data_IF_190952867380
#
_entry.id   IF_190952867380
#
_cell.length_a   1.000
_cell.length_b   1.000
_cell.length_c   1.000
_cell.angle_alpha   90.00
_cell.angle_beta   90.00
_cell.angle_gamma   90.00
#
_symmetry.space_group_name_H-M   'P 1'
#
loop_
_entity.id
_entity.type
_entity.pdbx_description
1 polymer ?
#
# COMPACT_ATOMS: atom_id res chain seq x y z
N UNK A 1 18.16 17.11 0.61
CA UNK A 1 17.92 16.18 1.47
C UNK A 1 16.83 14.59 0.19
N UNK A 2 17.20 13.89 -0.16
CA UNK A 2 16.81 13.28 -1.01
C UNK A 2 16.01 11.90 -0.03
N UNK A 3 14.53 12.32 -0.76
CA UNK A 3 14.36 11.07 0.26
C UNK A 3 13.62 10.24 -0.90
N UNK A 4 13.65 8.45 -0.77
CA UNK A 4 13.34 7.58 -1.34
C UNK A 4 12.03 6.63 -0.25
N UNK A 5 10.95 6.49 -1.46
CA UNK A 5 9.67 5.65 -0.81
C UNK A 5 9.48 3.99 -1.01
N UNK A 6 9.51 3.30 0.49
CA UNK A 6 9.44 1.96 -0.37
C UNK A 6 7.86 1.65 -0.12
N UNK A 7 6.89 0.64 -0.54
CA UNK A 7 5.47 0.57 0.08
C UNK A 7 5.72 -0.97 0.00
N UNK A 8 5.05 -1.88 1.28
CA UNK A 8 4.61 -2.90 1.04
C UNK A 8 2.85 -2.93 1.09
N UNK A 9 2.52 -3.02 -0.21
CA UNK A 9 0.84 -3.02 -0.27
C UNK A 9 0.39 -4.63 -0.34
N UNK A 10 0.25 -4.46 1.13
CA UNK A 10 -0.64 -6.33 1.49
C UNK A 10 -1.70 -6.75 1.18
N UNK A 11 -2.14 -7.91 1.61
CA UNK A 11 -3.80 -7.97 1.47
C UNK A 11 -4.48 -7.79 2.48
N UNK A 12 -3.66 -7.14 3.71
CA UNK A 12 -4.18 -7.28 4.84
C UNK A 12 -3.81 -5.92 5.67
N UNK A 13 -3.04 -5.68 5.82
CA UNK A 13 -2.19 -4.05 6.02
C UNK A 13 -1.05 -3.84 4.96
N UNK A 14 -0.74 -2.37 4.75
CA UNK A 14 0.02 -1.66 3.41
C UNK A 14 1.04 -0.84 4.52
N UNK A 15 1.78 -0.82 4.58
CA UNK A 15 2.91 -0.34 5.11
C UNK A 15 4.16 0.75 3.75
N UNK A 16 3.99 2.29 4.27
CA UNK A 16 5.32 3.11 3.68
C UNK A 16 6.37 2.79 4.60
N UNK A 17 7.89 3.20 3.78
CA UNK A 17 9.05 3.08 4.72
C UNK A 17 9.64 4.17 3.89
N UNK A 18 9.61 5.14 4.38
CA UNK A 18 10.48 6.74 3.49
C UNK A 18 11.79 6.26 4.12
N UNK A 19 12.92 6.23 3.13
CA UNK A 19 14.40 6.07 3.04
C UNK A 19 15.12 7.62 3.38
N UNK A 20 15.59 8.21 3.98
CA UNK A 20 16.34 9.45 4.25
C UNK A 20 17.98 9.13 4.12
N UNK A 21 18.24 10.09 3.43
CA UNK A 21 20.05 10.56 3.11
C UNK A 21 20.13 11.98 3.87
N UNK A 22 20.47 11.83 5.07
CA UNK A 22 21.03 13.22 6.06
C UNK A 22 22.92 12.55 6.17
N UNK A 23 23.52 13.42 6.00
CA UNK A 23 24.90 13.30 6.02
C UNK A 23 25.73 11.92 6.23
N UNK A 24 25.47 11.45 4.58
CA UNK A 24 25.66 9.98 3.95
C UNK A 24 25.31 8.91 5.04
N UNK A 25 24.19 9.25 6.62
CA UNK A 25 24.03 8.00 7.35
C UNK A 25 22.24 7.76 6.66
N UNK A 26 22.09 7.58 6.04
CA UNK A 26 20.81 6.56 5.66
C UNK A 26 19.70 6.13 6.96
N UNK A 27 18.42 6.53 7.15
CA UNK A 27 17.83 6.30 8.17
C UNK A 27 16.53 6.02 7.49
N UNK A 28 16.29 4.83 7.75
CA UNK A 28 13.91 4.43 7.69
C UNK A 28 13.36 4.52 8.31
N UNK A 29 12.81 5.11 8.13
CA UNK A 29 11.71 5.68 8.86
C UNK A 29 10.35 5.00 8.35
N UNK A 30 9.53 4.12 9.00
CA UNK A 30 7.95 3.23 8.62
C UNK A 30 7.18 4.45 9.36
N UNK A 31 6.05 4.71 7.94
CA UNK A 31 5.38 5.23 8.34
C UNK A 31 3.98 4.70 8.36
N UNK A 32 3.26 4.69 9.42
CA UNK A 32 1.96 3.63 10.04
C UNK A 32 1.14 4.92 10.23
N UNK A 33 -0.17 4.05 10.79
CA UNK A 33 -1.07 5.12 11.35
C UNK A 33 -0.75 5.85 12.79
N UNK A 34 -1.48 6.31 13.68
CA UNK A 34 -0.86 7.15 14.32
C UNK A 34 -0.23 6.83 15.67
N UNK A 35 -0.14 5.29 15.58
CA UNK A 35 -0.04 4.55 16.70
C UNK A 35 1.45 3.83 15.83
N UNK A 36 2.12 4.11 15.02
CA UNK A 36 2.82 3.67 13.77
C UNK A 36 2.84 2.12 13.55
N UNK A 37 1.25 1.35 13.06
CA UNK A 37 1.25 0.21 12.70
C UNK A 37 0.99 0.37 11.54
N UNK A 38 0.69 -0.73 10.18
CA UNK A 38 0.66 -0.71 9.51
C UNK A 38 -0.80 -0.52 9.02
N UNK A 39 -1.19 0.02 7.78
CA UNK A 39 -2.76 0.74 7.88
C UNK A 39 -3.23 -0.44 7.11
N UNK A 40 -4.80 -0.87 7.21
CA UNK A 40 -5.40 -1.78 7.08
C UNK A 40 -5.71 -1.60 5.51
N UNK A 41 -5.56 -2.29 4.24
CA UNK A 41 -5.99 -2.53 3.47
C UNK A 41 -6.86 -2.61 2.85
N UNK A 42 -7.83 -1.79 3.47
CA UNK A 42 -9.20 -1.97 3.30
C UNK A 42 -10.03 0.00 2.72
N UNK A 43 -10.99 -0.47 1.82
CA UNK A 43 -11.63 0.44 1.54
C UNK A 43 -13.33 0.72 1.78
N UNK A 44 -14.29 1.39 2.48
CA UNK A 44 -15.40 1.11 2.22
C UNK A 44 -16.21 2.59 1.54
N UNK A 45 -17.37 2.13 0.55
CA UNK A 45 -17.65 3.24 -0.03
C UNK A 45 -18.56 3.34 -0.01
N UNK A 46 -19.91 4.38 0.24
CA UNK A 46 -21.14 4.36 0.40
C UNK A 46 -21.84 4.43 -0.60
N UNK A 47 -22.57 3.87 -0.52
CA UNK A 47 -23.99 3.05 -1.76
C UNK A 47 -24.76 4.46 -2.64
N UNK A 48 -25.16 5.23 -1.65
CA UNK A 48 -25.82 6.42 -1.89
C UNK A 48 -24.70 7.45 -2.11
N UNK A 49 -23.93 8.07 -2.04
CA UNK A 49 -23.15 9.20 -2.00
C UNK A 49 -21.49 8.94 -2.41
N UNK A 50 -21.53 7.63 -2.60
CA UNK A 50 -19.88 7.75 -2.70
C UNK A 50 -18.50 8.07 -1.88
N UNK A 51 -18.92 8.65 -0.76
CA UNK A 51 -18.38 8.84 0.16
C UNK A 51 -16.93 7.18 0.09
N UNK A 52 -15.46 7.91 0.10
CA UNK A 52 -14.68 6.65 0.84
C UNK A 52 -13.95 6.85 1.80
N UNK A 53 -14.39 5.91 2.90
CA UNK A 53 -13.42 5.68 3.84
C UNK A 53 -12.16 4.59 3.68
N UNK A 54 -11.04 4.70 4.04
CA UNK A 54 -10.10 4.11 3.91
C UNK A 54 -8.92 3.59 5.03
N UNK A 55 -8.55 2.63 4.81
CA UNK A 55 -7.59 2.19 6.13
C UNK A 55 -8.07 2.09 7.80
N UNK A 56 -7.32 3.03 8.49
CA UNK A 56 -7.73 2.42 10.05
C UNK A 56 -9.35 3.49 10.20
N UNK A 57 -9.82 4.45 9.50
CA UNK A 57 -10.98 5.10 9.49
C UNK A 57 -12.36 4.16 8.89
N UNK A 58 -11.61 3.64 7.96
CA UNK A 58 -12.66 2.20 7.73
C UNK A 58 -12.48 0.88 8.16
N UNK A 59 -11.87 0.57 8.74
CA UNK A 59 -11.68 -0.34 9.89
C UNK A 59 -12.13 -0.39 10.88
N UNK A 60 -12.22 0.68 11.50
CA UNK A 60 -12.73 1.26 13.07
C UNK A 60 -14.11 1.17 13.13
N UNK A 61 -14.91 1.79 12.04
CA UNK A 61 -15.99 1.75 11.37
C UNK A 61 -16.45 1.01 10.71
N UNK A 62 -16.40 0.14 10.94
CA UNK A 62 -16.93 -1.13 10.19
C UNK A 62 -17.94 -1.83 10.23
N UNK A 63 -18.13 -1.77 11.50
CA UNK A 63 -19.79 -2.11 12.17
C UNK A 63 -20.78 -0.96 11.57
N UNK A 64 -20.44 0.44 11.59
CA UNK A 64 -21.25 1.68 11.88
C UNK A 64 -21.77 1.53 10.13
N UNK A 65 -20.21 1.30 9.12
CA UNK A 65 -20.40 1.82 7.90
C UNK A 65 -20.98 0.06 7.17
N UNK A 66 -21.15 -1.16 7.46
CA UNK A 66 -21.53 -2.30 6.98
C UNK A 66 -22.75 -2.59 6.27
N UNK A 67 -23.92 -1.44 6.75
CA UNK A 67 -25.03 -1.46 5.96
C UNK A 67 -25.30 -0.14 4.99
N UNK A 68 -24.47 0.88 5.14
CA UNK A 68 -25.04 2.24 4.19
C UNK A 68 -23.49 1.84 3.62
N UNK A 69 -22.53 0.79 3.35
CA UNK A 69 -21.06 1.15 2.49
C UNK A 69 -20.79 -0.41 1.71
N UNK A 70 -20.42 -0.36 1.19
CA UNK A 70 -19.76 -1.42 0.25
C UNK A 70 -18.26 -1.54 0.70
N UNK A 71 -18.22 -2.82 1.60
CA UNK A 71 -17.27 -2.98 2.13
C UNK A 71 -15.91 -4.05 1.85
N UNK A 72 -14.59 -3.30 1.00
CA UNK A 72 -13.57 -4.13 0.53
C UNK A 72 -12.39 -4.38 0.77
N UNK A 73 -12.26 -5.83 1.08
CA UNK A 73 -10.82 -5.90 1.76
C UNK A 73 -10.14 -6.84 0.49
N UNK A 74 -9.23 -7.35 1.31
CA UNK A 74 -7.67 -7.93 0.58
C UNK A 74 -7.63 -7.42 -0.87
N UNK A 75 -8.04 -6.22 -1.75
CA UNK A 75 -7.78 -5.43 -2.72
C UNK A 75 -7.12 -6.22 -3.70
N UNK A 76 -5.47 -6.78 -3.42
CA UNK A 76 -4.33 -7.05 -3.63
C UNK A 76 -4.72 -8.31 -4.66
N UNK A 77 -5.87 -8.85 -4.19
CA UNK A 77 -6.28 -10.22 -4.41
C UNK A 77 -6.89 -10.66 -5.78
N UNK A 78 -7.69 -9.49 -5.07
CA UNK A 78 -8.84 -9.47 -6.95
C UNK A 78 -8.44 -8.39 -7.86
N UNK A 79 -7.36 -7.71 -7.81
CA UNK A 79 -6.77 -6.55 -8.70
C UNK A 79 -6.95 -6.42 -9.99
N UNK A 80 -6.79 -7.96 -10.35
CA UNK A 80 -7.20 -8.24 -11.82
C UNK A 80 -8.14 -9.07 -12.26
N UNK A 81 -9.42 -8.80 -11.00
CA UNK A 81 -10.76 -8.72 -11.57
C UNK A 81 -11.63 -7.70 -12.38
N UNK A 82 -12.33 -8.29 -13.42
CA UNK A 82 -12.65 -7.56 -14.23
C UNK A 82 -14.08 -6.86 -13.73
N UNK A 83 -14.63 -7.35 -12.75
CA UNK A 83 -15.86 -7.40 -11.72
C UNK A 83 -15.39 -5.62 -12.29
N UNK A 84 -17.32 -4.98 -12.24
CA UNK A 84 -17.14 -3.53 -11.47
C UNK A 84 -18.15 -3.41 -10.91
N UNK A 85 -17.94 -2.94 -9.62
CA UNK A 85 -19.29 -2.16 -8.57
C UNK A 85 -19.91 -0.95 -8.90
N UNK A 86 -20.69 -0.76 -9.40
CA UNK A 86 -21.73 0.60 -9.12
C UNK A 86 -22.44 0.42 -8.32
N UNK A 87 -21.63 1.80 -7.41
CA UNK A 87 -21.90 2.58 -6.31
C UNK A 87 -22.22 4.21 -6.17
N UNK A 88 -23.57 4.49 -5.90
CA UNK A 88 -23.69 6.35 -6.25
C UNK A 88 -23.86 6.94 -7.50
N UNK A 89 -24.14 5.93 -8.33
CA UNK A 89 -24.20 6.17 -9.98
C UNK A 89 -23.03 6.29 -10.67
N UNK A 90 -22.02 5.81 -9.86
CA UNK A 90 -20.66 5.62 -10.75
C UNK A 90 -19.91 4.32 -10.76
N UNK A 91 -19.27 3.92 -11.52
CA UNK A 91 -18.45 2.57 -11.82
C UNK A 91 -17.32 2.46 -10.93
N UNK A 92 -16.62 1.40 -9.94
CA UNK A 92 -15.71 1.41 -9.57
C UNK A 92 -14.87 0.14 -10.03
N UNK A 93 -14.13 0.23 -10.49
CA UNK A 93 -12.88 -1.02 -11.21
C UNK A 93 -12.27 -1.47 -9.47
N UNK A 94 -11.78 -2.25 -9.78
CA UNK A 94 -10.49 -2.32 -8.50
C UNK A 94 -9.20 -2.13 -8.74
N UNK A 95 -8.94 -1.21 -9.78
CA UNK A 95 -8.00 -0.37 -9.52
C UNK A 95 -8.54 0.92 -8.86
N UNK A 96 -9.45 1.27 -9.06
CA UNK A 96 -9.50 2.30 -8.39
C UNK A 96 -10.26 2.22 -6.99
N UNK A 97 -10.60 0.90 -6.57
CA UNK A 97 -10.23 0.59 -4.95
C UNK A 97 -9.05 1.17 -4.43
N UNK A 98 -7.83 0.09 -5.09
CA UNK A 98 -6.48 -0.04 -4.75
C UNK A 98 -5.77 1.57 -4.74
N UNK A 99 -6.17 2.21 -6.09
CA UNK A 99 -5.76 3.61 -5.76
C UNK A 99 -6.41 4.56 -3.95
N UNK A 100 -7.26 3.86 -3.77
CA UNK A 100 -7.90 5.07 -2.50
C UNK A 100 -6.59 4.16 -1.69
N UNK A 101 -6.26 3.36 -1.35
CA UNK A 101 -5.05 2.33 -0.22
C UNK A 101 -4.22 3.58 -0.80
N UNK A 102 -3.96 3.71 -2.20
CA UNK A 102 -2.66 4.34 -2.42
C UNK A 102 -2.67 6.09 -1.86
N UNK A 103 -3.83 6.45 -2.07
CA UNK A 103 -4.04 7.93 -1.52
C UNK A 103 -4.02 8.11 0.04
N UNK A 104 -4.51 6.87 0.45
CA UNK A 104 -4.42 6.82 2.32
C UNK A 104 -2.92 6.89 2.44
N UNK A 105 -1.55 5.94 1.94
CA UNK A 105 -0.68 5.65 2.51
C UNK A 105 0.38 6.96 1.57
N UNK A 106 0.00 8.01 0.80
CA UNK A 106 0.37 9.26 0.40
C UNK A 106 -0.36 9.89 1.42
N UNK A 107 -1.35 10.24 1.73
CA UNK A 107 -1.04 11.54 2.49
C UNK A 107 -1.25 11.11 3.93
N UNK A 108 -1.21 9.88 4.84
CA UNK A 108 -0.24 9.55 5.39
C UNK A 108 1.56 9.83 5.82
N UNK A 109 2.21 9.85 4.48
CA UNK A 109 3.24 10.42 4.57
C UNK A 109 3.22 11.28 4.51
N UNK A 110 2.55 12.21 3.75
CA UNK A 110 2.27 14.21 3.55
C UNK A 110 2.33 14.15 4.92
N UNK A 111 1.07 14.03 5.65
CA UNK A 111 0.63 14.92 6.95
C UNK A 111 1.56 14.57 7.79
N UNK A 112 2.73 13.61 7.95
CA UNK A 112 3.48 13.22 9.11
C UNK A 112 4.71 13.76 8.85
N UNK A 113 4.91 14.09 7.36
CA UNK A 113 6.40 14.64 7.07
C UNK A 113 6.32 16.01 6.56
N UNK A 114 5.13 16.74 5.64
CA UNK A 114 5.14 17.73 5.31
C UNK A 114 5.56 17.34 3.42
N UNK A 115 6.25 15.76 3.33
CA UNK A 115 6.77 15.59 1.95
C UNK A 115 5.83 14.67 1.03
N UNK A 116 5.79 15.28 -0.15
CA UNK A 116 4.75 14.47 -1.02
C UNK A 116 5.44 13.29 -1.52
N UNK A 117 4.38 12.07 -1.29
CA UNK A 117 5.19 10.70 -2.21
C UNK A 117 5.12 10.59 -3.84
N UNK A 118 6.08 11.32 -4.93
CA UNK A 118 5.12 11.25 -5.85
C UNK A 118 6.01 10.02 -6.49
N UNK A 119 7.11 8.78 -5.65
CA UNK A 119 7.57 7.98 -6.44
C UNK A 119 8.16 7.05 -5.41
N UNK A 120 7.82 5.40 -6.02
CA UNK A 120 8.18 4.49 -4.81
C UNK A 120 8.37 3.22 -5.47
N UNK A 121 9.65 2.76 -4.89
CA UNK A 121 9.16 1.02 -4.68
C UNK A 121 8.49 0.40 -3.95
N UNK A 122 7.56 -0.99 -5.04
CA UNK A 122 6.74 -1.38 -4.07
C UNK A 122 7.36 -2.67 -4.20
N UNK A 123 7.03 -3.60 -3.01
CA UNK A 123 7.36 -4.84 -2.57
C UNK A 123 5.60 -5.39 -3.39
N UNK A 124 6.05 -7.08 -4.15
CA UNK A 124 4.94 -7.74 -4.97
C UNK A 124 5.36 -9.23 -4.81
N UNK A 125 4.67 -9.78 -4.56
CA UNK A 125 5.15 -11.70 -4.02
C UNK A 125 5.71 -11.95 -5.38
N UNK A 126 6.18 -12.82 -5.40
CA UNK A 126 7.49 -13.57 -6.76
C UNK A 126 6.33 -13.90 -7.85
N UNK A 127 5.20 -14.65 -7.02
CA UNK A 127 3.84 -14.93 -8.18
C UNK A 127 3.30 -13.75 -8.52
N UNK A 128 3.48 -12.86 -8.66
CA UNK A 128 2.84 -11.71 -9.05
C UNK A 128 2.73 -11.12 -10.37
N UNK A 129 1.42 -11.42 -10.59
CA UNK A 129 1.66 -12.04 -13.13
C UNK A 129 1.62 -10.32 -13.47
N UNK A 130 1.80 -10.10 -14.46
CA UNK A 130 2.51 -8.83 -15.46
C UNK A 130 0.75 -8.55 -15.78
N UNK A 131 -0.29 -9.25 -15.63
CA UNK A 131 -1.34 -8.10 -15.21
C UNK A 131 -1.65 -7.21 -14.26
N UNK A 132 -1.53 -7.68 -13.01
CA UNK A 132 -1.25 -7.16 -11.68
C UNK A 132 -0.97 -6.18 -11.25
N UNK A 133 0.76 -6.44 -12.16
CA UNK A 133 1.64 -4.93 -11.91
C UNK A 133 1.37 -4.03 -12.64
N UNK A 134 1.12 -4.73 -13.65
CA UNK A 134 0.45 -3.53 -14.51
C UNK A 134 -1.25 -2.48 -13.94
N UNK A 135 -1.99 -3.13 -13.34
CA UNK A 135 -2.88 -2.80 -12.79
C UNK A 135 -2.70 -2.11 -11.32
N UNK A 136 -1.57 -2.86 -10.82
CA UNK A 136 -0.94 -2.18 -9.73
C UNK A 136 0.02 -0.74 -9.76
N UNK A 137 0.15 -0.46 -10.98
CA UNK A 137 0.91 0.67 -11.55
C UNK A 137 -0.06 1.71 -12.44
N UNK A 138 -0.88 1.54 -12.48
CA UNK A 138 -2.28 2.36 -12.96
C UNK A 138 -2.94 2.94 -11.44
N UNK A 139 -2.84 2.01 -10.05
CA UNK A 139 -3.42 2.19 -9.01
C UNK A 139 -2.71 3.21 -8.56
N UNK A 140 -1.63 3.34 -8.17
CA UNK A 140 -0.30 4.07 -7.83
C UNK A 140 -0.63 5.24 -8.64
N UNK A 141 -0.66 5.26 -9.98
CA UNK A 141 -1.20 6.09 -10.30
C UNK A 141 -1.76 7.29 -10.59
N UNK A 142 -3.47 6.41 -10.71
CA UNK A 142 -4.18 7.31 -10.04
C UNK A 142 -4.39 7.88 -8.34
N UNK A 143 -3.60 8.06 -7.54
CA UNK A 143 -2.85 8.14 -6.36
C UNK A 143 -1.98 9.05 -6.68
N UNK A 144 -1.45 9.40 -7.93
CA UNK A 144 -0.15 10.69 -8.21
C UNK A 144 0.83 10.03 -7.69
N UNK A 145 1.35 8.74 -7.52
CA UNK A 145 2.46 7.92 -7.26
C UNK A 145 3.35 7.27 -8.54
N UNK A 146 4.13 7.45 -8.67
CA UNK A 146 4.58 7.11 -9.97
C UNK A 146 5.68 5.55 -9.21
N UNK A 147 5.22 4.49 -9.67
CA UNK A 147 5.96 3.00 -9.26
C UNK A 147 7.27 2.95 -10.22
N UNK A 148 8.33 3.05 -9.50
CA UNK A 148 9.94 3.18 -10.13
C UNK A 148 10.02 2.02 -10.48
N UNK A 149 10.14 0.83 -9.55
CA UNK A 149 10.19 -0.09 -9.53
C UNK A 149 9.87 -1.29 -8.44
N UNK A 150 9.68 -2.47 -9.05
CA UNK A 150 8.91 -3.69 -8.03
C UNK A 150 10.39 -4.30 -7.54
N UNK A 151 10.24 -4.70 -6.12
CA UNK A 151 11.07 -5.48 -5.97
C UNK A 151 10.28 -6.82 -4.89
N UNK A 152 10.61 -8.25 -4.75
CA UNK A 152 10.03 -9.25 -4.44
C UNK A 152 10.39 -9.05 -2.73
N UNK A 153 8.92 -9.67 -2.20
CA UNK A 153 9.07 -9.56 -0.32
C UNK A 153 9.81 -10.05 -0.20
N UNK A 154 10.18 -11.21 -0.61
CA UNK A 154 11.17 -11.93 0.08
C UNK A 154 12.76 -11.17 0.20
N UNK A 155 13.14 -10.24 -1.37
CA UNK A 155 14.05 -9.78 -1.71
C UNK A 155 14.29 -8.55 -0.51
N UNK A 156 13.31 -7.73 -0.35
CA UNK A 156 12.74 -6.65 0.63
C UNK A 156 12.84 -6.88 1.77
N UNK A 157 12.74 -8.24 2.32
CA UNK A 157 12.70 -8.54 3.75
C UNK A 157 14.24 -8.73 4.03
N UNK A 158 14.81 -9.84 3.34
CA UNK A 158 16.45 -10.17 3.17
C UNK A 158 17.20 -8.47 3.08
N UNK A 159 16.83 -7.40 2.63
CA UNK A 159 17.83 -5.96 2.38
C UNK A 159 17.56 -5.65 3.51
N UNK A 160 16.17 -5.55 3.85
CA UNK A 160 15.86 -5.18 5.61
C UNK A 160 16.60 -5.14 6.80
N UNK A 161 17.20 -6.40 6.73
CA UNK A 161 17.92 -7.09 7.58
C UNK A 161 19.10 -7.60 7.45
N UNK A 162 19.90 -7.09 6.08
CA UNK A 162 21.17 -7.31 5.36
C UNK A 162 22.22 -6.67 6.77
N UNK A 163 22.26 -5.83 7.28
CA UNK A 163 23.11 -5.31 8.29
C UNK A 163 23.06 -6.14 9.56
N UNK A 164 22.57 -6.80 9.48
CA UNK A 164 22.20 -7.91 10.93
C UNK A 164 22.73 -9.43 10.23
N UNK A 165 22.82 -9.82 9.30
CA UNK A 165 23.35 -10.85 8.87
C UNK A 165 25.05 -11.51 9.03
N UNK A 166 25.21 -11.72 9.53
CA UNK A 166 26.40 -12.31 9.69
C UNK A 166 26.85 -12.93 8.70
N UNK A 167 28.04 -13.13 7.81
CA UNK A 167 28.58 -13.75 6.89
C UNK A 167 28.39 -15.08 6.56
N UNK A 168 26.89 -15.26 6.51
CA UNK A 168 26.30 -16.67 6.72
C UNK A 168 26.37 -16.68 5.11
N UNK A 169 26.49 -17.86 4.51
CA UNK A 169 26.30 -18.08 2.72
C UNK A 169 25.11 -18.51 2.63
N UNK A 170 24.29 -18.56 3.28
CA UNK A 170 22.62 -18.94 3.11
C UNK A 170 22.24 -18.68 4.10
N UNK A 171 20.48 -17.86 3.42
CA UNK A 171 19.49 -16.82 4.27
C UNK A 171 18.43 -17.31 3.62
N UNK A 172 17.46 -18.22 4.36
CA UNK A 172 15.95 -18.52 4.65
C UNK A 172 15.00 -17.66 4.90
N UNK A 173 14.57 -16.77 3.88
CA UNK A 173 13.03 -15.96 3.95
C UNK A 173 11.63 -16.59 3.97
N UNK A 174 11.36 -16.84 5.05
CA UNK A 174 10.10 -17.69 5.15
C UNK A 174 9.14 -15.94 5.58
N UNK A 175 7.57 -15.99 4.01
CA UNK A 175 6.88 -14.85 4.47
C UNK A 175 5.79 -16.21 4.69
N UNK A 176 4.73 -15.91 5.97
CA UNK A 176 3.76 -16.34 6.55
C UNK A 176 2.77 -15.41 6.71
N UNK A 177 1.88 -15.48 5.57
CA UNK A 177 0.73 -14.74 5.38
C UNK A 177 -0.44 -14.64 5.64
#
# INVERSE_FOLDING_TARGET
>A
MKYYFGIDFGTTNSATVGYVVMDQKPEAIQYGDEEGRPIPSVVAIDKNTGQVFTGRDAWDKKMELSESCEYISSVKTILDSDRVLTLAGREWTFVDVASEVFKCLRSNVQNRTGIDMEEATVAIPIGFSASKRTKLREAAAKAGIQIQSFISEPTAAFFANYAELKSSSIVAVFDWG
#
